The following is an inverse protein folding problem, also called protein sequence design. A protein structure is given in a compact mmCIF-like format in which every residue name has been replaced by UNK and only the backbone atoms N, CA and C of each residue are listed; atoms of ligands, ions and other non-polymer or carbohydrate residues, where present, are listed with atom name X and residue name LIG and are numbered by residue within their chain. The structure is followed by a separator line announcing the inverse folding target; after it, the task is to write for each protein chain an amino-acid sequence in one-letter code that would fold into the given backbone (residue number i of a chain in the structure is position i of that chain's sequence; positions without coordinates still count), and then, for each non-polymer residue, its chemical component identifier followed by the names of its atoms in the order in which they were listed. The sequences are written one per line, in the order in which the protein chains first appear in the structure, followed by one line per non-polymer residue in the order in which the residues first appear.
data_IF_374821598542
#
_entry.id   IF_374821598542
#
_cell.length_a   1.000
_cell.length_b   1.000
_cell.length_c   1.000
_cell.angle_alpha   90.00
_cell.angle_beta   90.00
_cell.angle_gamma   90.00
#
_symmetry.space_group_name_H-M   'P 1'
#
loop_
_entity.id
_entity.type
_entity.pdbx_description
1 polymer ?
#
# COMPACT_ATOMS: atom_id res chain seq x y z
N UNK A 1 35.12 -3.89 -3.31
CA UNK A 1 33.75 -3.40 -3.08
C UNK A 1 33.79 -2.04 -2.68
N UNK A 2 32.83 -1.20 -3.91
CA UNK A 2 33.09 0.57 -4.13
C UNK A 2 32.59 1.36 -2.80
N UNK A 3 33.41 2.30 -2.41
CA UNK A 3 32.80 3.41 -1.11
C UNK A 3 32.15 4.10 -1.22
N UNK A 4 31.04 3.93 -2.49
CA UNK A 4 29.93 4.19 -3.40
C UNK A 4 28.68 3.84 -2.49
N UNK A 5 29.10 2.63 -1.92
CA UNK A 5 28.13 1.55 -0.67
C UNK A 5 27.68 2.59 0.11
N UNK A 6 28.60 2.85 1.12
CA UNK A 6 28.81 3.69 2.63
C UNK A 6 27.81 5.23 2.27
N UNK A 7 27.63 5.95 1.09
CA UNK A 7 27.04 6.89 0.75
C UNK A 7 25.86 6.41 0.67
N UNK A 8 25.07 5.26 -0.17
CA UNK A 8 23.91 4.63 0.31
C UNK A 8 23.38 4.42 1.17
N UNK A 9 24.09 3.69 2.25
CA UNK A 9 23.49 3.52 3.37
C UNK A 9 22.62 4.85 4.24
N UNK A 10 23.56 6.05 4.41
CA UNK A 10 22.88 6.35 5.26
C UNK A 10 21.66 7.93 4.57
N UNK A 11 22.38 7.77 3.33
CA UNK A 11 20.73 8.14 2.43
C UNK A 11 19.78 7.13 2.57
N UNK A 12 19.54 5.63 2.53
CA UNK A 12 18.52 4.83 2.64
C UNK A 12 17.82 5.04 3.93
N UNK A 13 18.85 5.25 4.94
CA UNK A 13 18.37 5.43 6.27
C UNK A 13 17.54 6.92 6.68
N UNK A 14 18.20 7.99 5.82
CA UNK A 14 17.64 9.18 6.07
C UNK A 14 15.90 9.09 4.87
N UNK A 15 15.99 8.05 4.01
CA UNK A 15 14.94 8.00 3.50
C UNK A 15 13.71 7.14 3.88
N UNK A 16 14.32 6.34 4.56
CA UNK A 16 13.47 5.35 5.65
C UNK A 16 12.32 6.54 7.04
N UNK A 17 13.49 7.25 7.66
CA UNK A 17 13.71 8.15 8.83
C UNK A 17 12.02 9.43 7.79
N UNK A 18 12.57 10.06 6.88
CA UNK A 18 12.07 10.67 6.17
C UNK A 18 10.28 10.52 6.09
N UNK A 19 10.27 9.05 5.49
CA UNK A 19 8.69 8.24 5.26
C UNK A 19 8.05 8.08 6.18
N UNK A 20 8.52 7.74 7.40
CA UNK A 20 8.04 7.65 8.90
C UNK A 20 7.76 8.94 8.99
N UNK A 21 8.68 9.95 9.21
CA UNK A 21 8.60 11.06 10.02
C UNK A 21 7.15 11.49 9.11
N UNK A 22 7.23 12.05 7.71
CA UNK A 22 5.86 12.04 6.70
C UNK A 22 4.92 11.65 6.85
N UNK A 23 4.89 10.32 7.15
CA UNK A 23 3.64 9.88 7.80
C UNK A 23 3.01 9.82 8.76
N UNK A 24 3.89 10.19 9.81
CA UNK A 24 3.14 10.74 11.03
C UNK A 24 2.62 12.24 11.27
N UNK A 25 3.61 12.99 9.98
CA UNK A 25 2.91 14.55 10.27
C UNK A 25 1.71 15.06 9.06
N UNK A 26 1.42 14.21 8.17
CA UNK A 26 0.39 14.07 6.99
C UNK A 26 -0.62 13.42 7.11
N UNK A 27 -0.62 12.77 8.90
CA UNK A 27 -2.38 12.10 9.29
C UNK A 27 -2.82 12.99 9.82
N UNK A 28 -2.34 14.16 10.78
CA UNK A 28 -3.69 14.86 11.16
C UNK A 28 -3.85 16.19 10.49
N UNK A 29 -2.95 16.64 9.37
CA UNK A 29 -3.68 17.71 8.16
C UNK A 29 -4.42 16.60 7.29
N UNK A 30 -4.44 15.71 7.05
CA UNK A 30 -5.37 14.79 5.86
C UNK A 30 -6.83 14.45 6.78
N UNK A 31 -6.83 14.05 7.82
CA UNK A 31 -8.07 14.13 8.64
C UNK A 31 -8.50 15.33 9.04
N UNK A 32 -8.27 16.54 8.97
CA UNK A 32 -8.92 17.79 9.16
C UNK A 32 -9.37 18.27 7.54
N UNK A 33 -8.46 18.01 6.49
CA UNK A 33 -8.44 18.31 5.10
C UNK A 33 -10.32 17.15 5.19
N UNK A 34 -10.25 15.90 5.38
CA UNK A 34 -11.31 15.18 5.24
C UNK A 34 -12.50 15.62 5.75
N UNK A 35 -12.82 16.04 7.22
CA UNK A 35 -13.35 16.86 7.91
C UNK A 35 -14.22 18.13 7.31
N UNK A 36 -13.05 19.06 6.44
CA UNK A 36 -13.35 20.48 5.92
C UNK A 36 -14.03 20.04 4.74
N UNK A 37 -13.67 19.41 3.79
CA UNK A 37 -13.91 19.06 2.08
C UNK A 37 -15.77 17.62 2.96
N UNK A 38 -15.95 17.62 3.81
CA UNK A 38 -16.97 16.66 3.96
C UNK A 38 -17.06 15.39 3.51
N UNK A 39 -15.61 14.76 3.06
CA UNK A 39 -15.52 13.40 2.48
C UNK A 39 -15.94 12.32 3.60
N UNK A 40 -16.25 11.67 3.06
CA UNK A 40 -16.15 10.19 4.00
C UNK A 40 -15.20 9.83 4.43
N UNK A 41 -15.43 8.40 5.20
CA UNK A 41 -13.81 7.83 5.32
C UNK A 41 -13.13 7.47 4.01
N UNK A 42 -14.17 6.45 3.46
CA UNK A 42 -13.87 5.92 2.09
C UNK A 42 -13.29 6.77 0.95
N UNK A 43 -13.95 7.81 1.02
CA UNK A 43 -13.30 8.83 -0.11
C UNK A 43 -11.76 9.31 0.44
N UNK A 44 -11.39 9.52 2.12
CA UNK A 44 -10.02 9.99 2.31
C UNK A 44 -9.61 9.45 2.12
N UNK A 45 -9.72 7.57 2.28
CA UNK A 45 -8.56 6.72 2.42
C UNK A 45 -8.51 6.59 0.84
N UNK A 46 -9.29 6.88 -0.17
CA UNK A 46 -9.15 6.92 -1.46
C UNK A 46 -7.75 7.81 -2.27
N UNK A 47 -8.41 9.43 -1.31
CA UNK A 47 -7.17 10.14 -1.67
C UNK A 47 -6.31 9.85 -1.53
N UNK A 48 -5.96 9.61 -0.09
CA UNK A 48 -4.49 9.14 0.54
C UNK A 48 -4.08 8.17 -0.65
N UNK A 49 -4.63 7.03 -0.77
CA UNK A 49 -4.17 6.29 -1.92
C UNK A 49 -3.37 6.62 -3.24
N UNK A 50 -4.13 7.90 -4.07
CA UNK A 50 -4.05 8.24 -4.66
C UNK A 50 -2.52 9.11 -4.87
N UNK A 51 -2.70 9.96 -3.27
CA UNK A 51 -1.23 10.92 -3.44
C UNK A 51 -0.16 9.95 -3.25
N UNK A 52 -0.41 8.59 -2.55
CA UNK A 52 0.81 7.47 -2.13
C UNK A 52 1.39 7.29 -3.68
N UNK A 53 -0.03 6.77 -4.43
CA UNK A 53 0.77 6.43 -5.83
C UNK A 53 0.98 7.44 -7.40
N UNK A 54 1.17 8.90 -6.27
CA UNK A 54 1.83 10.18 -7.01
C UNK A 54 3.19 9.67 -7.76
N UNK A 55 3.80 9.14 -7.23
CA UNK A 55 5.15 9.03 -7.43
C UNK A 55 5.36 8.44 -9.24
N UNK A 56 4.58 6.96 -9.17
CA UNK A 56 4.16 5.94 -10.00
C UNK A 56 3.25 6.64 -10.97
N UNK A 57 2.04 7.48 -11.05
CA UNK A 57 2.09 8.44 -12.29
C UNK A 57 2.69 9.28 -12.48
N UNK A 58 3.82 9.69 -11.98
CA UNK A 58 5.18 10.47 -12.82
C UNK A 58 5.90 9.99 -13.43
N UNK A 59 6.27 8.49 -13.21
CA UNK A 59 7.12 7.77 -13.70
C UNK A 59 6.60 7.25 -14.70
N UNK A 60 5.29 6.89 -14.81
CA UNK A 60 4.39 6.32 -16.29
C UNK A 60 4.26 7.50 -17.58
N UNK A 61 3.45 8.92 -16.45
CA UNK A 61 3.56 9.75 -17.61
C UNK A 61 4.72 10.18 -18.12
N UNK A 62 5.99 10.22 -17.68
CA UNK A 62 7.02 10.87 -17.89
C UNK A 62 7.85 9.84 -19.06
N UNK A 63 7.67 8.66 -18.61
CA UNK A 63 8.39 7.62 -19.51
C UNK A 63 7.25 7.49 -20.93
N UNK A 64 5.75 7.61 -20.49
CA UNK A 64 5.17 7.47 -22.01
C UNK A 64 5.52 8.99 -22.91
N UNK A 65 5.50 10.30 -22.39
CA UNK A 65 6.48 11.38 -23.28
C UNK A 65 7.31 10.94 -23.48
N UNK A 66 8.52 10.25 -23.12
CA UNK A 66 9.75 9.99 -23.54
C UNK A 66 9.48 8.90 -25.00
N UNK A 67 8.77 8.37 -25.07
CA UNK A 67 8.63 7.21 -25.64
C UNK A 67 9.49 6.06 -25.60
N UNK A 68 9.30 5.60 -24.10
CA UNK A 68 9.89 4.32 -22.74
C UNK A 68 8.73 4.09 -22.76
N UNK A 69 7.48 3.90 -23.08
CA UNK A 69 6.30 3.55 -22.07
C UNK A 69 6.47 2.35 -21.77
N UNK A 70 7.18 1.14 -21.88
CA UNK A 70 7.81 -0.05 -21.77
C UNK A 70 8.17 -0.10 -20.17
N UNK A 71 9.00 1.23 -19.72
CA UNK A 71 9.40 1.02 -18.75
C UNK A 71 8.24 2.00 -17.50
N UNK A 72 7.47 2.13 -17.93
CA UNK A 72 6.51 2.97 -16.92
C UNK A 72 5.65 1.33 -17.09
N UNK A 73 5.16 0.97 -17.66
CA UNK A 73 4.29 -0.35 -17.64
C UNK A 73 5.21 -1.44 -16.37
N UNK A 74 6.16 -2.02 -17.15
CA UNK A 74 8.00 -2.63 -15.95
C UNK A 74 7.29 -1.81 -14.77
N UNK A 75 8.01 -0.68 -14.41
CA UNK A 75 7.47 -0.05 -12.93
C UNK A 75 6.57 -0.66 -12.45
N UNK A 76 4.66 0.10 -13.06
CA UNK A 76 3.90 -0.25 -12.46
C UNK A 76 3.20 -1.86 -12.33
N UNK A 77 4.28 -2.60 -12.94
CA UNK A 77 3.26 -3.72 -12.66
C UNK A 77 4.61 -4.14 -11.70
N UNK A 78 5.75 -3.90 -11.81
CA UNK A 78 6.45 -4.48 -10.79
C UNK A 78 6.37 -3.85 -9.16
N UNK A 79 5.55 -2.74 -9.39
CA UNK A 79 5.11 -2.28 -7.80
C UNK A 79 4.06 -2.87 -7.55
N UNK A 80 3.34 -3.39 -8.24
CA UNK A 80 2.12 -3.72 -7.45
C UNK A 80 2.25 -5.07 -7.36
N UNK A 81 2.74 -6.11 -8.53
CA UNK A 81 2.85 -7.35 -7.93
C UNK A 81 3.66 -7.65 -6.52
N UNK A 82 4.55 -6.78 -6.30
CA UNK A 82 5.21 -6.82 -4.70
C UNK A 82 4.83 -6.30 -3.51
N UNK A 83 4.07 -4.80 -4.06
CA UNK A 83 3.52 -4.12 -2.53
C UNK A 83 2.27 -4.96 -2.52
N UNK A 84 1.29 -5.53 -3.25
CA UNK A 84 0.04 -5.90 -3.04
C UNK A 84 0.12 -7.21 -1.96
N UNK A 85 0.72 -8.16 -2.41
CA UNK A 85 1.09 -9.35 -1.10
C UNK A 85 1.62 -8.64 0.05
N UNK A 86 2.46 -8.17 0.06
CA UNK A 86 3.44 -7.67 1.42
C UNK A 86 2.43 -6.69 2.24
N UNK A 87 1.83 -5.73 1.46
CA UNK A 87 0.52 -5.02 2.45
C UNK A 87 -0.51 -6.16 2.89
N UNK A 88 -0.59 -6.84 2.06
CA UNK A 88 -1.41 -8.26 2.82
C UNK A 88 -1.20 -9.16 4.11
N UNK A 89 -0.16 -9.71 3.38
CA UNK A 89 0.63 -9.86 4.41
C UNK A 89 0.77 -9.36 5.82
N UNK A 90 1.70 -8.04 5.77
CA UNK A 90 1.33 -7.38 7.12
C UNK A 90 0.91 -7.14 7.55
N UNK A 91 -0.49 -6.43 6.82
CA UNK A 91 -1.86 -5.71 7.57
C UNK A 91 -2.69 -7.49 8.40
N UNK A 92 -2.62 -8.51 7.82
CA UNK A 92 -3.06 -9.91 7.90
C UNK A 92 -2.19 -10.30 9.84
N UNK A 93 -0.70 -10.41 9.36
CA UNK A 93 0.10 -10.11 10.49
C UNK A 93 -0.16 -9.70 11.65
N UNK A 94 -0.60 -7.87 10.99
CA UNK A 94 -0.77 -6.94 12.23
C UNK A 94 -1.95 -7.08 12.95
N UNK A 95 -3.11 -7.67 12.34
CA UNK A 95 -4.01 -7.93 12.59
C UNK A 95 -4.35 -9.36 13.53
N UNK A 96 -3.39 -10.57 13.46
CA UNK A 96 -2.95 -11.48 13.56
C UNK A 96 -2.31 -11.46 15.20
N UNK A 97 -1.40 -10.41 15.57
CA UNK A 97 -0.29 -9.88 16.24
C UNK A 97 -0.99 -9.34 17.60
N UNK A 98 -2.41 -8.85 17.41
CA UNK A 98 -3.17 -7.97 18.55
C UNK A 98 -3.48 -9.00 19.92
N UNK A 99 -2.64 -9.17 20.65
CA UNK A 99 -3.10 -9.41 22.15
C UNK A 99 -3.84 -7.50 21.95
N UNK A 100 -4.73 -7.12 21.81
CA UNK A 100 -4.95 -5.97 21.96
C UNK A 100 -5.56 -5.55 23.89
N UNK A 101 -4.58 -5.46 24.85
CA UNK A 101 -4.77 -5.22 25.67
C UNK A 101 -5.40 -3.84 26.01
N UNK A 102 -6.46 -3.76 26.82
CA UNK A 102 -7.50 -2.69 27.53
C UNK A 102 -8.80 -2.55 26.58
N UNK A 103 -9.49 -3.32 26.45
CA UNK A 103 -10.48 -2.34 25.62
C UNK A 103 -11.86 -3.80 26.32
N UNK A 104 -12.27 -3.93 27.17
CA UNK A 104 -13.51 -4.89 27.97
C UNK A 104 -15.08 -4.96 27.38
N UNK A 105 -15.36 -4.08 26.25
CA UNK A 105 -16.17 -4.04 26.02
C UNK A 105 -16.52 -4.76 24.27
N UNK A 106 -15.99 -5.46 24.15
CA UNK A 106 -15.79 -6.67 22.70
C UNK A 106 -16.60 -6.77 22.36
N UNK A 107 -18.28 -6.76 23.46
CA UNK A 107 -19.48 -7.37 22.81
C UNK A 107 -20.09 -6.37 22.10
N UNK A 108 -20.39 -5.07 22.61
CA UNK A 108 -20.84 -4.01 22.08
C UNK A 108 -20.60 -3.55 20.45
N UNK A 109 -19.52 -3.33 19.87
CA UNK A 109 -18.78 -3.49 18.48
C UNK A 109 -19.21 -4.47 17.53
N UNK A 110 -19.60 -5.68 18.15
CA UNK A 110 -20.27 -6.37 17.24
C UNK A 110 -21.53 -6.19 17.10
N UNK A 111 -22.40 -5.32 17.89
CA UNK A 111 -23.48 -5.46 17.69
C UNK A 111 -24.34 -4.32 16.61
N UNK A 112 -22.56 -3.22 16.46
CA UNK A 112 -22.70 -2.24 15.43
C UNK A 112 -22.68 -2.28 14.44
N UNK A 113 -22.46 -3.41 13.85
CA UNK A 113 -22.30 -3.70 12.01
C UNK A 113 -21.38 -2.98 11.39
N UNK A 114 -20.51 -2.11 12.20
CA UNK A 114 -19.14 -1.26 11.66
C UNK A 114 -18.13 -2.13 11.12
N UNK A 115 -18.34 -3.37 10.77
CA UNK A 115 -16.69 -3.63 9.68
C UNK A 115 -17.59 -5.37 9.61
N UNK A 116 -18.88 -5.61 9.44
CA UNK A 116 -18.63 -6.51 7.98
C UNK A 116 -18.50 -5.54 6.37
N UNK A 117 -17.02 -6.25 6.24
CA UNK A 117 -16.48 -6.47 4.75
C UNK A 117 -17.39 -7.82 4.26
N UNK A 118 -18.63 -7.38 3.43
CA UNK A 118 -19.05 -8.05 2.49
C UNK A 118 -18.25 -9.32 1.73
N UNK A 119 -18.26 -10.53 2.57
CA UNK A 119 -17.90 -11.80 2.29
C UNK A 119 -17.54 -11.89 0.68
N UNK A 120 -18.38 -11.39 0.18
CA UNK A 120 -18.04 -11.22 -1.52
C UNK A 120 -17.49 -10.33 -2.03
N UNK A 121 -16.72 -9.27 -1.30
CA UNK A 121 -16.09 -7.97 -1.62
C UNK A 121 -14.86 -8.89 -1.75
N UNK A 122 -14.46 -9.41 -0.77
CA UNK A 122 -13.37 -10.52 -0.50
C UNK A 122 -12.87 -10.86 -1.17
N UNK A 123 -13.60 -11.97 -2.18
CA UNK A 123 -13.75 -13.12 -2.64
C UNK A 123 -13.63 -12.02 -4.30
N UNK A 124 -14.14 -11.28 -4.62
CA UNK A 124 -14.25 -10.67 -6.07
C UNK A 124 -12.80 -9.85 -6.18
N UNK A 125 -12.60 -9.26 -4.81
CA UNK A 125 -10.96 -9.02 -4.69
C UNK A 125 -9.39 -9.42 -4.85
N UNK A 126 -10.08 -10.60 -3.70
CA UNK A 126 -8.69 -11.69 -3.73
C UNK A 126 -8.48 -12.88 -4.72
N UNK A 127 -9.48 -12.95 -5.06
CA UNK A 127 -9.29 -14.18 -6.72
C UNK A 127 -8.67 -13.34 -7.98
N UNK A 128 -8.75 -12.25 -8.35
CA UNK A 128 -8.15 -11.88 -9.24
C UNK A 128 -6.64 -11.49 -8.84
N UNK A 129 -6.28 -10.85 -7.65
CA UNK A 129 -4.98 -10.75 -7.03
C UNK A 129 -4.14 -12.41 -6.82
N UNK A 130 -4.91 -13.22 -6.44
CA UNK A 130 -4.39 -14.85 -6.37
C UNK A 130 -4.20 -14.98 -7.77
N UNK A 131 -4.95 -14.74 -9.26
CA UNK A 131 -4.35 -15.21 -10.16
C UNK A 131 -3.65 -14.18 -10.68
N UNK A 132 -3.05 -13.29 -10.20
CA UNK A 132 -1.91 -12.21 -11.29
C UNK A 132 -0.27 -12.70 -10.27
N UNK A 133 -0.77 -13.34 -9.01
CA UNK A 133 0.46 -13.54 -7.93
C UNK A 133 0.91 -15.13 -8.56
N UNK A 134 -0.24 -16.22 -8.97
CA UNK A 134 0.24 -16.97 -9.60
C UNK A 134 0.39 -16.84 -11.08
N UNK A 135 0.33 -16.35 -12.09
CA UNK A 135 0.76 -15.66 -13.24
C UNK A 135 1.77 -15.68 -13.05
N UNK A 136 2.72 -14.25 -11.99
CA UNK A 136 3.96 -13.56 -11.92
C UNK A 136 4.69 -14.76 -11.42
N UNK A 137 4.32 -15.93 -10.11
CA UNK A 137 5.43 -16.48 -9.44
C UNK A 137 5.85 -18.03 -11.13
N UNK A 138 4.57 -18.25 -12.17
CA UNK A 138 4.76 -18.93 -13.19
C UNK A 138 5.49 -18.73 -13.89
N UNK A 139 5.65 -17.27 -14.34
CA UNK A 139 6.68 -16.32 -14.96
C UNK A 139 7.89 -16.13 -14.17
N UNK A 140 8.27 -16.14 -12.92
CA UNK A 140 9.42 -15.37 -12.59
C UNK A 140 10.13 -17.04 -12.09
N UNK A 141 9.31 -18.13 -11.99
CA UNK A 141 9.80 -19.61 -12.03
C UNK A 141 10.74 -19.87 -13.15
N UNK A 142 12.23 -20.27 -12.46
CA UNK A 142 13.05 -20.46 -13.31
C UNK A 142 12.76 -21.90 -14.72
N UNK A 143 12.66 -21.87 -15.24
CA UNK A 143 12.62 -22.86 -16.41
C UNK A 143 13.63 -24.11 -15.87
N UNK A 144 12.88 -25.38 -16.34
CA UNK A 144 13.47 -26.52 -15.31
C UNK A 144 14.65 -26.58 -16.62
#
# INVERSE_FOLDING_TARGET
MSSNLLIWIPVLLAAVWAAHWGAEHLAEPLKKLRKQWGFSVAAGGAFVGLAAASPEIGINTTSALRGVGDIGLGALLGSNVLAIPLMVVTAYAATRRKRIEGHDNHAEHRRAHLLEVDRRAVTMQALPYLGIIALFALLTLPAP
#
